data_IF_815170449343
#
_entry.id   IF_815170449343
#
_cell.length_a   1.000
_cell.length_b   1.000
_cell.length_c   1.000
_cell.angle_alpha   90.00
_cell.angle_beta   90.00
_cell.angle_gamma   90.00
#
_symmetry.space_group_name_H-M   'P 1'
#
loop_
_entity.id
_entity.type
_entity.pdbx_description
1 polymer ?
#
# COMPACT_ATOMS: atom_id res chain seq x y z
N UNK A 1 58.02 50.97 -66.53
CA UNK A 1 57.57 52.11 -65.29
C UNK A 1 55.98 51.81 -65.52
N UNK A 2 55.93 52.14 -63.57
CA UNK A 2 54.99 52.02 -62.91
C UNK A 2 53.22 51.48 -63.14
N UNK A 3 53.01 50.13 -62.53
CA UNK A 3 52.29 50.48 -61.58
C UNK A 3 50.73 50.60 -61.79
N UNK A 4 50.03 49.62 -62.08
CA UNK A 4 48.59 49.22 -62.40
C UNK A 4 48.27 48.92 -60.67
N UNK A 5 47.11 49.40 -60.70
CA UNK A 5 46.14 49.76 -59.11
C UNK A 5 45.08 48.53 -59.04
N UNK A 6 44.89 47.92 -57.43
CA UNK A 6 44.27 47.09 -57.06
C UNK A 6 42.69 47.38 -57.07
N UNK A 7 42.35 45.58 -57.82
CA UNK A 7 40.72 45.64 -57.41
C UNK A 7 40.26 44.02 -57.15
N UNK A 8 40.57 43.88 -55.96
CA UNK A 8 40.51 42.30 -55.77
C UNK A 8 39.15 41.92 -56.05
N UNK A 9 38.90 40.61 -56.38
CA UNK A 9 37.29 40.11 -56.75
C UNK A 9 37.31 39.47 -55.75
N UNK A 10 36.40 39.51 -54.47
CA UNK A 10 35.76 38.70 -53.62
C UNK A 10 34.96 37.67 -54.13
N UNK A 11 35.06 36.25 -54.31
CA UNK A 11 33.83 35.08 -54.54
C UNK A 11 33.16 35.02 -53.49
N UNK A 12 32.28 34.77 -53.17
CA UNK A 12 31.18 34.81 -52.38
C UNK A 12 30.97 32.86 -52.29
N UNK A 13 31.33 32.51 -51.34
CA UNK A 13 31.59 31.02 -50.14
C UNK A 13 30.33 30.84 -49.90
N UNK A 14 29.59 30.40 -50.63
CA UNK A 14 28.48 29.84 -49.57
C UNK A 14 28.52 28.24 -48.59
N UNK A 15 28.73 28.92 -47.08
CA UNK A 15 29.29 28.14 -46.29
C UNK A 15 27.89 27.21 -46.40
N UNK A 16 27.34 25.46 -46.23
CA UNK A 16 26.79 25.13 -45.51
C UNK A 16 27.11 24.74 -44.69
N UNK A 17 25.96 24.80 -43.45
CA UNK A 17 26.03 24.32 -42.42
C UNK A 17 25.00 23.25 -42.13
N UNK A 18 26.23 22.20 -42.12
CA UNK A 18 25.81 20.83 -41.42
C UNK A 18 25.74 20.65 -39.96
N UNK A 19 24.95 20.85 -39.25
CA UNK A 19 24.01 20.68 -38.08
C UNK A 19 24.66 19.23 -38.07
N UNK A 20 25.89 18.68 -37.47
CA UNK A 20 25.93 17.16 -36.59
C UNK A 20 25.16 17.61 -35.07
N UNK A 21 23.79 17.03 -35.30
CA UNK A 21 23.27 16.29 -34.32
C UNK A 21 24.09 15.28 -33.60
N UNK A 22 24.76 15.54 -32.45
CA UNK A 22 25.33 14.35 -31.42
C UNK A 22 24.32 14.01 -31.31
N UNK A 23 23.32 12.82 -31.24
CA UNK A 23 22.80 11.87 -30.68
C UNK A 23 23.44 11.33 -29.89
N UNK A 24 22.98 11.73 -28.40
CA UNK A 24 23.63 11.06 -26.71
C UNK A 24 22.25 9.95 -27.15
N UNK A 25 22.80 8.99 -27.10
CA UNK A 25 22.44 7.74 -27.09
C UNK A 25 22.07 7.56 -25.36
N UNK A 26 20.96 7.94 -24.40
CA UNK A 26 20.95 7.59 -23.70
C UNK A 26 21.12 6.10 -23.29
N UNK A 27 22.09 5.42 -22.78
CA UNK A 27 22.28 4.24 -22.43
C UNK A 27 21.46 3.75 -21.59
N UNK A 28 20.32 3.15 -21.94
CA UNK A 28 19.15 2.46 -21.05
C UNK A 28 20.39 1.03 -20.57
N UNK A 29 20.79 1.17 -19.70
CA UNK A 29 21.87 0.03 -19.00
C UNK A 29 20.15 -0.97 -18.54
N UNK A 30 19.73 -1.18 -19.32
CA UNK A 30 19.11 -2.74 -18.91
C UNK A 30 20.38 -3.65 -18.84
N UNK A 31 21.25 -3.87 -17.87
CA UNK A 31 22.31 -4.88 -17.76
C UNK A 31 22.24 -5.29 -15.71
N UNK A 32 20.79 -6.24 -15.95
CA UNK A 32 21.10 -7.03 -14.68
C UNK A 32 22.54 -7.17 -14.21
N UNK A 33 23.98 -6.82 -14.15
CA UNK A 33 24.93 -6.99 -13.25
C UNK A 33 24.42 -7.01 -11.78
N UNK A 34 24.86 -8.61 -12.08
CA UNK A 34 24.16 -9.70 -10.59
C UNK A 34 25.37 -8.71 -9.69
N UNK A 35 24.56 -7.82 -8.98
CA UNK A 35 24.97 -6.94 -8.27
C UNK A 35 24.82 -7.21 -6.77
N UNK A 36 26.40 -7.49 -6.32
CA UNK A 36 27.11 -8.09 -4.82
C UNK A 36 25.81 -7.71 -4.13
N UNK A 37 25.62 -8.32 -2.63
CA UNK A 37 24.56 -8.05 -1.81
C UNK A 37 24.92 -6.54 -1.31
N UNK A 38 25.87 -6.13 -1.35
CA UNK A 38 26.77 -4.99 -0.52
C UNK A 38 26.09 -3.61 -1.56
N UNK A 39 26.66 -4.15 -2.96
CA UNK A 39 25.75 -2.93 -3.89
C UNK A 39 24.15 -2.74 -4.23
N UNK A 40 23.83 -4.11 -3.85
CA UNK A 40 22.15 -4.25 -4.12
C UNK A 40 21.54 -3.39 -3.23
N UNK A 41 21.70 -3.73 -2.13
CA UNK A 41 21.02 -2.84 -0.89
C UNK A 41 21.29 -1.26 -0.76
N UNK A 42 22.01 -0.86 -1.40
CA UNK A 42 22.45 0.44 -2.07
C UNK A 42 21.69 1.02 -3.13
N UNK A 43 20.73 0.23 -3.86
CA UNK A 43 20.18 0.50 -5.15
C UNK A 43 19.38 1.69 -5.32
N UNK A 44 19.03 2.29 -6.10
CA UNK A 44 18.07 3.88 -5.97
C UNK A 44 16.71 3.30 -5.44
N UNK A 45 16.15 2.04 -6.01
CA UNK A 45 14.69 1.89 -5.69
C UNK A 45 14.58 1.77 -4.14
N UNK A 46 15.49 1.34 -3.08
CA UNK A 46 15.24 1.26 -1.54
C UNK A 46 15.27 2.27 -1.16
N UNK A 47 15.23 3.49 -2.21
CA UNK A 47 15.44 5.05 -1.49
C UNK A 47 13.51 5.79 -2.01
N UNK A 48 13.41 6.67 -0.56
CA UNK A 48 13.15 7.67 -1.41
C UNK A 48 13.12 9.04 -2.53
N UNK A 49 12.48 9.00 -3.45
CA UNK A 49 11.35 9.42 -3.46
C UNK A 49 10.75 7.65 -4.44
N UNK A 50 12.22 7.26 -5.27
CA UNK A 50 11.66 5.60 -5.82
C UNK A 50 10.92 4.65 -5.27
N UNK A 51 11.46 4.18 -3.95
CA UNK A 51 9.96 2.91 -3.40
C UNK A 51 8.89 3.57 -3.60
N UNK A 52 8.20 4.80 -3.81
CA UNK A 52 6.93 5.27 -3.03
C UNK A 52 6.30 5.64 -4.79
N UNK A 53 7.00 5.19 -6.03
CA UNK A 53 6.48 5.06 -7.08
C UNK A 53 7.38 3.51 -7.52
N UNK A 54 7.79 2.31 -7.23
CA UNK A 54 8.22 1.02 -7.72
C UNK A 54 6.77 0.45 -7.53
N UNK A 55 6.89 -0.33 -8.58
CA UNK A 55 6.32 -1.27 -9.18
C UNK A 55 6.19 -2.73 -8.46
N UNK A 56 5.59 -3.82 -8.19
CA UNK A 56 5.96 -5.10 -7.97
C UNK A 56 6.87 -5.69 -8.71
N UNK A 57 7.02 -5.43 -9.89
CA UNK A 57 7.32 -6.39 -10.64
C UNK A 57 8.73 -5.74 -10.40
N UNK A 58 9.32 -4.17 -10.09
CA UNK A 58 11.19 -4.00 -10.17
C UNK A 58 11.26 -4.59 -8.25
N UNK A 59 10.33 -4.60 -7.69
CA UNK A 59 10.76 -5.77 -6.44
C UNK A 59 11.16 -6.54 -6.64
N UNK A 60 9.97 -7.57 -7.09
CA UNK A 60 10.00 -8.94 -7.49
C UNK A 60 11.44 -9.64 -8.32
N UNK A 61 12.18 -8.96 -9.08
CA UNK A 61 13.48 -8.60 -9.84
C UNK A 61 14.38 -9.51 -9.05
N UNK A 62 14.29 -8.70 -7.80
CA UNK A 62 15.44 -8.82 -6.72
C UNK A 62 14.72 -10.02 -5.30
N UNK A 63 13.31 -10.01 -5.21
CA UNK A 63 12.87 -10.41 -4.17
C UNK A 63 11.83 -11.29 -4.45
N UNK A 64 12.22 -12.63 -5.46
CA UNK A 64 10.99 -12.86 -6.21
C UNK A 64 10.59 -14.05 -5.04
N UNK A 65 11.53 -14.22 -4.28
CA UNK A 65 12.07 -15.82 -2.94
C UNK A 65 10.83 -15.28 -2.06
N UNK A 66 10.15 -13.89 -1.70
CA UNK A 66 9.29 -13.64 -1.16
C UNK A 66 7.56 -14.51 -0.92
N UNK A 67 7.79 -14.32 -2.83
CA UNK A 67 6.22 -15.70 -3.20
C UNK A 67 6.60 -16.31 -3.71
N UNK A 68 7.85 -17.29 -4.04
CA UNK A 68 8.12 -18.63 -4.53
C UNK A 68 8.23 -19.60 -3.25
N UNK A 69 8.37 -19.30 -2.15
CA UNK A 69 8.76 -19.73 -0.58
C UNK A 69 7.12 -19.98 0.09
N UNK A 70 6.69 -21.61 -0.49
CA UNK A 70 5.62 -21.56 0.36
C UNK A 70 5.46 -22.97 1.24
N UNK A 71 4.77 -22.52 2.54
CA UNK A 71 4.81 -23.65 3.56
C UNK A 71 5.27 -25.03 3.29
N UNK A 72 6.14 -25.48 4.19
CA UNK A 72 6.88 -26.95 3.86
C UNK A 72 5.23 -28.19 3.81
N UNK A 73 5.07 -29.02 3.06
CA UNK A 73 4.00 -30.07 3.27
C UNK A 73 4.18 -30.98 4.69
N UNK A 74 5.30 -30.77 5.51
CA UNK A 74 5.15 -31.60 6.53
C UNK A 74 6.78 -30.95 7.40
N UNK A 75 6.32 -30.75 8.60
CA UNK A 75 6.97 -30.00 9.66
C UNK A 75 8.37 -31.21 9.65
N UNK A 76 9.59 -30.98 10.49
CA UNK A 76 10.63 -31.71 10.66
C UNK A 76 10.48 -32.63 11.94
N UNK A 77 9.34 -32.44 12.15
CA UNK A 77 8.91 -33.50 13.44
C UNK A 77 7.47 -34.51 12.81
N UNK A 78 7.52 -34.36 11.37
CA UNK A 78 6.68 -35.19 10.72
C UNK A 78 5.28 -34.71 11.10
N UNK A 79 4.88 -33.75 10.94
CA UNK A 79 3.53 -33.12 11.23
C UNK A 79 3.09 -32.12 9.85
N UNK A 80 1.94 -33.05 9.19
CA UNK A 80 1.67 -32.61 7.66
C UNK A 80 0.63 -31.24 8.10
N UNK A 81 1.03 -30.44 7.13
CA UNK A 81 0.34 -28.73 7.29
C UNK A 81 -1.07 -28.95 6.76
N UNK A 82 -1.46 -30.38 6.38
CA UNK A 82 -2.91 -29.96 5.29
C UNK A 82 -3.54 -31.01 6.82
N UNK A 83 -3.19 -30.82 7.68
CA UNK A 83 -3.50 -32.07 9.22
C UNK A 83 -3.70 -30.90 10.61
N UNK A 84 -3.42 -29.63 10.20
CA UNK A 84 -2.67 -28.14 11.30
C UNK A 84 -3.63 -26.97 10.46
N UNK A 85 -4.65 -26.40 11.84
CA UNK A 85 -4.82 -24.73 11.40
C UNK A 85 -3.80 -24.09 11.74
N UNK A 86 -3.11 -23.34 10.71
CA UNK A 86 -2.83 -22.00 11.10
C UNK A 86 -3.50 -21.09 12.49
N UNK A 87 -2.65 -20.47 12.98
CA UNK A 87 -3.36 -19.48 13.68
C UNK A 87 -4.34 -18.35 13.42
N UNK A 88 -3.98 -18.02 12.28
CA UNK A 88 -4.90 -17.11 11.57
C UNK A 88 -5.84 -17.53 10.77
N UNK A 89 -6.28 -19.19 10.95
CA UNK A 89 -7.26 -19.80 10.24
C UNK A 89 -8.75 -19.66 11.08
N UNK A 90 -8.71 -19.04 11.92
CA UNK A 90 -9.74 -19.14 12.61
C UNK A 90 -11.55 -18.39 12.53
N UNK A 91 -11.14 -17.93 11.03
CA UNK A 91 -12.44 -17.19 10.30
C UNK A 91 -12.80 -17.82 9.02
N UNK A 92 -13.81 -18.11 8.67
CA UNK A 92 -14.15 -18.82 7.43
C UNK A 92 -13.52 -18.03 6.26
N UNK A 93 -13.29 -16.89 5.85
CA UNK A 93 -12.24 -16.22 5.37
C UNK A 93 -11.34 -16.37 4.53
N UNK A 94 -10.22 -17.05 5.94
CA UNK A 94 -8.73 -17.27 5.71
C UNK A 94 -8.86 -19.04 5.52
N UNK A 95 -10.07 -19.79 5.37
CA UNK A 95 -9.97 -21.03 4.43
C UNK A 95 -8.62 -21.18 3.46
N UNK A 96 -8.39 -22.10 3.66
CA UNK A 96 -7.30 -22.73 2.68
C UNK A 96 -5.89 -23.53 3.23
N UNK A 97 -5.23 -23.62 2.16
CA UNK A 97 -3.89 -24.13 2.48
C UNK A 97 -2.73 -23.00 3.31
N UNK A 98 -1.94 -23.20 4.34
CA UNK A 98 -1.14 -22.56 4.84
C UNK A 98 -0.50 -21.94 3.92
N UNK A 99 -0.15 -20.68 4.21
CA UNK A 99 0.59 -19.97 3.32
C UNK A 99 1.38 -18.90 4.41
N UNK A 100 2.71 -18.44 3.45
CA UNK A 100 3.62 -17.30 4.28
C UNK A 100 3.27 -15.82 4.20
N UNK A 101 3.90 -15.22 4.46
CA UNK A 101 3.32 -13.79 5.30
C UNK A 101 2.71 -12.86 3.72
N UNK A 102 3.83 -12.91 3.10
CA UNK A 102 3.99 -12.21 1.99
C UNK A 102 2.44 -12.92 1.14
N UNK A 103 2.79 -14.14 0.74
CA UNK A 103 1.42 -14.69 -0.23
C UNK A 103 0.40 -14.88 0.86
N UNK A 104 -0.19 -15.03 1.84
CA UNK A 104 -0.95 -14.53 2.78
C UNK A 104 -1.70 -13.16 1.82
N UNK A 105 -0.82 -12.03 2.22
CA UNK A 105 -1.38 -10.57 1.68
C UNK A 105 -1.54 -10.42 -0.15
N UNK A 106 -0.87 -10.99 -0.63
CA UNK A 106 -0.59 -10.93 -2.04
C UNK A 106 -1.13 -11.49 -2.94
N UNK A 107 -0.94 -12.96 -2.81
CA UNK A 107 -1.36 -13.84 -3.72
C UNK A 107 -2.72 -15.12 -3.66
N UNK A 108 -2.93 -14.92 -2.15
CA UNK A 108 -4.47 -15.96 -2.72
C UNK A 108 -5.59 -15.34 -2.40
N UNK A 109 -6.65 -16.03 -2.60
CA UNK A 109 -8.07 -15.92 -3.07
C UNK A 109 -8.77 -14.74 -2.53
N UNK A 110 -8.17 -14.87 -1.27
CA UNK A 110 -8.92 -13.59 -0.48
C UNK A 110 -7.59 -12.12 -0.99
N UNK A 111 -6.78 -12.00 -0.35
CA UNK A 111 -5.88 -11.21 -1.13
C UNK A 111 -6.10 -10.47 -2.44
N UNK A 112 -6.38 -11.51 -3.56
CA UNK A 112 -6.72 -11.17 -5.28
C UNK A 112 -8.33 -10.53 -5.03
N UNK A 113 -8.78 -10.89 -4.21
CA UNK A 113 -10.34 -10.54 -3.88
C UNK A 113 -10.65 -8.89 -3.22
N UNK A 114 -9.80 -8.87 -2.39
CA UNK A 114 -10.31 -7.68 -1.46
C UNK A 114 -9.06 -6.81 -1.30
N UNK A 115 -7.96 -6.69 -1.41
CA UNK A 115 -6.68 -6.34 -1.69
C UNK A 115 -6.00 -5.79 -2.48
N UNK A 116 -5.89 -4.65 -2.62
CA UNK A 116 -4.77 -3.96 -3.90
C UNK A 116 -3.29 -3.58 -3.11
N UNK A 117 -2.66 -4.97 -2.14
CA UNK A 117 -1.56 -4.63 -1.55
C UNK A 117 -0.30 -4.98 -2.51
N UNK A 118 0.87 -3.76 -2.76
CA UNK A 118 1.46 -3.60 -3.20
C UNK A 118 2.75 -3.53 -2.60
N UNK A 119 3.86 -4.09 -3.03
CA UNK A 119 5.18 -3.79 -2.14
C UNK A 119 5.48 -2.91 -0.84
N UNK A 120 5.13 -1.65 -1.98
CA UNK A 120 5.55 -0.49 -1.33
C UNK A 120 4.37 0.21 -0.38
N UNK A 121 3.20 -0.70 -0.98
CA UNK A 121 1.84 -0.53 0.56
C UNK A 121 2.70 -0.60 1.79
N UNK A 122 3.78 -1.65 1.73
CA UNK A 122 4.59 -2.18 3.13
C UNK A 122 5.65 -1.57 3.31
N UNK A 123 6.35 -1.54 2.47
CA UNK A 123 7.63 -1.17 2.42
C UNK A 123 7.71 0.29 1.96
N UNK A 124 8.07 1.55 2.74
CA UNK A 124 8.42 2.68 2.45
C UNK A 124 9.37 3.32 2.47
N UNK A 125 10.30 2.61 2.34
CA UNK A 125 12.02 2.40 1.72
C UNK A 125 12.75 2.13 2.61
N UNK A 126 13.98 1.30 2.96
CA UNK A 126 15.59 1.65 3.90
C UNK A 126 16.37 2.18 3.12
N UNK A 127 16.94 3.01 4.10
CA UNK A 127 18.08 3.96 4.15
C UNK A 127 19.39 2.60 5.32
N UNK A 128 20.04 1.77 5.14
CA UNK A 128 20.61 1.44 6.11
C UNK A 128 21.68 2.79 7.05
N UNK A 129 21.68 4.16 6.79
CA UNK A 129 22.13 5.15 7.34
C UNK A 129 21.10 5.76 8.02
N UNK A 130 19.56 4.97 7.93
CA UNK A 130 18.78 5.70 8.93
C UNK A 130 18.60 4.79 10.40
N UNK A 131 19.48 3.51 9.70
CA UNK A 131 19.06 2.23 10.45
C UNK A 131 19.48 2.81 12.15
N UNK A 132 18.00 2.11 13.18
CA UNK A 132 18.46 2.30 14.68
C UNK A 132 20.14 2.27 14.85
N UNK A 133 20.62 2.97 15.93
CA UNK A 133 22.13 2.44 16.51
C UNK A 133 21.62 1.58 17.75
N UNK A 134 22.78 0.41 17.64
CA UNK A 134 22.62 -0.99 18.66
C UNK A 134 23.95 -0.63 19.13
N UNK A 135 23.93 -0.16 20.54
CA UNK A 135 22.83 -0.44 21.12
C UNK A 135 21.83 0.64 21.00
N UNK A 136 20.24 0.46 21.09
CA UNK A 136 19.07 1.48 21.10
C UNK A 136 19.53 2.58 21.72
N UNK A 137 19.43 3.94 21.39
CA UNK A 137 19.39 5.21 22.98
C UNK A 137 17.92 5.11 23.27
N UNK A 138 17.92 6.09 24.44
CA UNK A 138 16.96 5.47 25.60
C UNK A 138 15.56 6.81 24.88
N UNK A 139 16.34 7.86 24.05
CA UNK A 139 15.07 8.51 23.69
C UNK A 139 15.18 8.63 22.16
N UNK A 140 13.64 8.79 21.99
CA UNK A 140 13.11 8.52 20.88
C UNK A 140 14.02 9.88 19.88
N UNK A 141 14.71 9.15 19.12
CA UNK A 141 15.58 9.77 17.76
C UNK A 141 15.13 9.48 16.64
N UNK A 142 13.82 9.23 16.21
CA UNK A 142 12.76 8.92 15.26
C UNK A 142 13.41 7.51 14.13
N UNK A 143 13.81 6.75 15.25
CA UNK A 143 14.73 5.75 14.38
C UNK A 143 13.52 4.65 14.02
N UNK A 144 12.99 4.15 13.18
CA UNK A 144 12.25 3.16 13.07
C UNK A 144 13.04 1.97 13.43
N UNK A 145 12.71 0.66 14.27
CA UNK A 145 13.49 -0.12 14.85
C UNK A 145 13.75 -1.61 13.26
N UNK A 146 12.58 -1.69 12.44
CA UNK A 146 12.23 -2.12 11.03
C UNK A 146 12.47 -1.47 9.91
N UNK A 147 13.39 -0.51 9.59
CA UNK A 147 13.48 0.82 8.51
C UNK A 147 12.86 0.25 7.19
N UNK A 148 12.59 -1.10 7.10
CA UNK A 148 11.68 -1.89 5.67
C UNK A 148 10.21 -1.03 5.86
N UNK A 149 9.67 -1.37 7.01
CA UNK A 149 8.03 -1.40 7.48
C UNK A 149 7.98 -0.52 8.67
N UNK A 150 6.84 0.33 8.62
CA UNK A 150 6.94 1.32 10.17
C UNK A 150 5.38 0.60 10.37
N UNK A 151 5.40 -0.79 11.17
CA UNK A 151 4.46 -1.37 11.66
C UNK A 151 3.05 -0.67 12.52
N UNK A 152 3.36 0.63 12.83
CA UNK A 152 1.88 1.38 13.26
C UNK A 152 1.09 1.80 12.04
N UNK A 153 2.34 2.65 11.32
CA UNK A 153 1.29 2.72 10.03
C UNK A 153 0.98 1.78 8.82
N UNK A 154 1.25 0.46 8.72
CA UNK A 154 0.97 -0.44 8.23
C UNK A 154 0.74 -1.42 8.65
N UNK A 155 0.99 -2.43 9.53
CA UNK A 155 0.48 -3.37 10.26
C UNK A 155 -1.20 -3.22 11.11
N UNK A 156 -1.03 -1.85 11.87
CA UNK A 156 -1.68 -1.76 12.73
C UNK A 156 -2.86 -1.49 11.97
N UNK A 157 -3.08 -0.98 10.82
CA UNK A 157 -4.29 -0.64 10.20
C UNK A 157 -5.05 -2.11 10.31
N UNK A 158 -4.80 -3.09 9.08
CA UNK A 158 -5.45 -4.26 8.98
C UNK A 158 -5.22 -5.48 10.21
N UNK A 159 -4.72 -5.02 11.24
CA UNK A 159 -4.56 -5.76 12.52
C UNK A 159 -4.87 -4.82 14.15
N UNK A 160 -5.23 -4.34 13.92
CA UNK A 160 -5.69 -3.40 14.83
C UNK A 160 -7.01 -4.26 16.05
N UNK A 161 -6.90 -4.24 17.38
CA UNK A 161 -8.12 -4.18 18.04
C UNK A 161 -9.82 -3.66 17.41
N UNK A 162 -10.54 -4.70 17.47
CA UNK A 162 -12.07 -4.30 17.26
C UNK A 162 -12.57 -3.12 17.79
N UNK A 163 -12.08 -1.61 17.57
CA UNK A 163 -13.36 -0.64 18.74
C UNK A 163 -14.58 -1.00 19.13
N UNK A 164 -15.25 -2.01 19.54
CA UNK A 164 -16.38 -1.73 19.80
C UNK A 164 -17.05 -1.22 20.78
N UNK A 165 -16.00 -0.19 21.81
CA UNK A 165 -16.88 0.19 22.93
C UNK A 165 -16.97 1.98 21.93
N UNK A 166 -15.61 2.06 20.97
CA UNK A 166 -16.75 3.44 20.05
C UNK A 166 -17.39 3.44 19.32
N UNK A 167 -17.54 1.76 18.60
CA UNK A 167 -18.92 1.84 18.09
C UNK A 167 -20.39 2.06 19.17
N UNK A 168 -20.30 2.16 20.04
CA UNK A 168 -21.03 1.92 20.36
C UNK A 168 -21.99 0.49 20.77
N UNK A 169 -20.80 -0.70 20.95
CA UNK A 169 -21.79 -1.96 21.13
C UNK A 169 -21.18 -2.53 22.44
N UNK A 170 -22.25 -3.15 23.29
CA UNK A 170 -22.27 -3.83 24.62
C UNK A 170 -21.13 -4.86 24.84
N UNK A 171 -20.31 -4.88 24.04
CA UNK A 171 -19.42 -6.09 23.74
C UNK A 171 -18.56 -6.45 22.46
N UNK A 172 -17.39 -7.03 23.22
CA UNK A 172 -16.85 -7.70 21.44
C UNK A 172 -17.39 -8.17 20.31
N UNK A 173 -17.40 -7.94 19.24
CA UNK A 173 -17.98 -8.80 18.27
C UNK A 173 -17.91 -10.58 18.78
N UNK A 174 -17.86 -10.85 19.16
CA UNK A 174 -17.63 -12.34 19.39
C UNK A 174 -19.02 -12.81 20.67
N UNK A 175 -19.01 -11.38 20.81
CA UNK A 175 -20.46 -11.75 21.79
C UNK A 175 -21.52 -10.57 21.38
N UNK A 176 -21.56 -10.39 20.41
CA UNK A 176 -22.52 -9.15 20.09
C UNK A 176 -23.27 -9.52 18.78
N UNK A 177 -22.53 -10.41 18.29
CA UNK A 177 -22.39 -10.43 16.49
C UNK A 177 -24.22 -11.02 16.57
N UNK A 178 -24.67 -11.99 17.22
CA UNK A 178 -25.43 -12.65 17.18
C UNK A 178 -26.89 -11.55 17.52
N UNK A 179 -26.76 -10.54 18.15
CA UNK A 179 -27.85 -9.45 18.49
C UNK A 179 -27.64 -8.30 17.45
N UNK A 180 -26.46 -8.38 16.42
CA UNK A 180 -26.80 -7.50 15.42
C UNK A 180 -26.60 -8.11 14.09
N UNK A 181 -27.44 -9.11 14.04
CA UNK A 181 -28.25 -10.32 13.02
C UNK A 181 -26.88 -11.04 12.10
N UNK A 182 -25.44 -11.13 12.70
CA UNK A 182 -24.38 -11.73 12.10
C UNK A 182 -24.09 -10.55 11.01
N UNK A 183 -24.42 -9.44 11.15
CA UNK A 183 -24.02 -8.25 10.07
C UNK A 183 -23.52 -6.82 10.95
N UNK A 184 -22.36 -6.68 10.23
CA UNK A 184 -21.87 -5.36 10.20
C UNK A 184 -22.74 -3.97 9.64
N UNK A 185 -23.38 -4.55 8.63
CA UNK A 185 -23.87 -3.86 7.70
C UNK A 185 -25.47 -3.00 8.49
N UNK A 186 -26.23 -3.68 9.59
CA UNK A 186 -27.22 -3.98 10.50
C UNK A 186 -26.63 -2.23 10.45
N UNK A 187 -25.67 -1.47 10.85
CA UNK A 187 -25.21 0.03 10.70
C UNK A 187 -24.74 0.71 9.58
N UNK A 188 -23.15 -0.19 9.39
CA UNK A 188 -23.15 0.90 8.40
C UNK A 188 -23.77 1.10 6.80
N UNK A 189 -24.43 0.56 6.71
CA UNK A 189 -25.63 0.59 5.49
C UNK A 189 -26.28 2.21 5.42
N UNK A 190 -26.20 2.72 6.88
CA UNK A 190 -26.61 4.07 7.25
C UNK A 190 -25.43 5.01 7.59
N UNK A 191 -24.38 4.38 8.21
CA UNK A 191 -23.53 5.40 8.73
C UNK A 191 -22.12 4.78 7.97
N UNK A 192 -21.10 6.35 7.50
CA UNK A 192 -20.59 5.72 7.44
C UNK A 192 -20.21 5.24 5.58
N UNK A 193 -21.09 5.61 5.12
CA UNK A 193 -21.59 4.93 3.68
C UNK A 193 -20.13 4.78 2.49
N UNK A 194 -19.73 5.79 2.71
CA UNK A 194 -18.63 5.47 1.51
C UNK A 194 -16.82 5.20 2.38
N UNK A 195 -16.99 4.07 2.44
CA UNK A 195 -15.76 3.16 2.85
C UNK A 195 -14.69 2.78 1.97
N UNK A 196 -13.78 2.72 2.81
CA UNK A 196 -12.60 1.77 1.66
C UNK A 196 -11.94 2.54 0.85
N UNK A 197 -11.89 4.15 0.73
CA UNK A 197 -11.68 4.86 0.02
C UNK A 197 -10.15 4.91 -0.29
N UNK A 198 -9.31 3.86 -1.00
CA UNK A 198 -7.79 4.30 -0.23
C UNK A 198 -7.06 3.22 -1.76
N UNK A 199 -6.45 3.25 -2.19
CA UNK A 199 -5.46 2.39 -3.49
C UNK A 199 -5.52 1.22 -2.54
N UNK A 200 -4.75 0.86 -2.09
CA UNK A 200 -4.74 -0.53 -1.16
C UNK A 200 -5.72 -1.26 -1.12
N UNK A 201 -7.04 -0.97 -0.89
CA UNK A 201 -8.15 -1.99 -0.68
C UNK A 201 -9.07 -2.24 -2.34
N UNK A 202 -10.16 -2.77 -2.45
CA UNK A 202 -10.97 -3.19 -3.34
C UNK A 202 -12.19 -3.18 -2.76
N UNK A 203 -12.57 -1.64 -2.67
CA UNK A 203 -13.88 -1.14 -2.02
C UNK A 203 -15.45 -2.02 -2.62
N UNK A 204 -15.25 -1.65 -3.65
CA UNK A 204 -16.61 -2.52 -4.30
C UNK A 204 -16.68 -4.16 -4.07
N UNK A 205 -15.29 -4.71 -4.20
CA UNK A 205 -15.62 -5.39 -3.80
C UNK A 205 -15.93 -6.41 -2.55
N UNK A 206 -15.02 -5.74 -1.42
CA UNK A 206 -14.95 -5.44 0.36
C UNK A 206 -16.70 -5.73 0.68
N UNK A 207 -17.28 -4.64 -0.26
CA UNK A 207 -18.51 -4.29 0.08
C UNK A 207 -19.83 -5.35 -0.34
N UNK A 208 -19.43 -5.69 -1.18
CA UNK A 208 -20.37 -7.30 -2.36
C UNK A 208 -19.62 -8.43 -1.36
N UNK A 209 -18.92 -8.65 -1.05
CA UNK A 209 -18.59 -9.90 0.09
C UNK A 209 -19.01 -9.68 0.92
N UNK A 210 -19.06 -8.35 1.71
CA UNK A 210 -19.86 -8.17 3.30
C UNK A 210 -20.61 -8.43 2.96
N UNK A 211 -21.72 -7.92 2.33
CA UNK A 211 -23.35 -8.59 2.09
C UNK A 211 -23.71 -9.99 2.50
N UNK A 212 -22.82 -10.85 1.91
CA UNK A 212 -22.94 -12.53 2.26
C UNK A 212 -22.12 -12.99 3.65
N UNK A 213 -20.88 -12.33 4.06
CA UNK A 213 -20.63 -12.49 5.45
C UNK A 213 -20.31 -11.55 6.25
N UNK A 214 -20.26 -11.22 7.12
CA UNK A 214 -19.84 -10.29 8.34
C UNK A 214 -18.39 -10.68 8.74
N UNK A 215 -17.56 -12.03 8.44
CA UNK A 215 -16.75 -12.03 8.90
C UNK A 215 -15.31 -11.35 7.60
N UNK A 216 -15.90 -10.76 6.53
CA UNK A 216 -14.80 -9.81 5.48
C UNK A 216 -14.42 -8.65 6.86
N UNK A 217 -15.91 -8.03 7.15
CA UNK A 217 -15.45 -7.00 7.97
C UNK A 217 -14.37 -7.36 8.93
N UNK A 218 -15.06 -8.47 10.03
CA UNK A 218 -14.58 -8.57 11.39
C UNK A 218 -12.87 -8.87 11.19
N UNK A 219 -12.96 -9.72 9.98
CA UNK A 219 -11.21 -10.43 9.47
C UNK A 219 -10.79 -9.60 9.70
N UNK A 220 -11.00 -8.14 8.84
CA UNK A 220 -10.21 -6.92 8.96
C UNK A 220 -10.14 -6.15 9.84
N UNK A 221 -11.55 -5.82 10.71
CA UNK A 221 -11.72 -4.95 11.58
C UNK A 221 -11.42 -5.88 12.78
N UNK A 222 -10.72 -6.76 13.10
CA UNK A 222 -10.32 -7.41 14.66
C UNK A 222 -10.33 -8.82 15.10
N UNK A 223 -10.83 -9.24 13.85
CA UNK A 223 -10.85 -10.76 13.57
C UNK A 223 -9.34 -11.51 13.87
N UNK A 224 -8.35 -10.73 13.69
CA UNK A 224 -6.71 -10.56 13.37
C UNK A 224 -6.20 -9.62 14.02
N UNK A 225 -6.47 -9.27 15.27
CA UNK A 225 -5.87 -8.46 15.93
C UNK A 225 -4.18 -8.95 16.56
N UNK A 226 -3.73 -8.02 16.21
CA UNK A 226 -2.22 -8.40 16.43
C UNK A 226 -1.76 -7.34 17.50
N UNK A 227 -1.98 -6.33 17.30
CA UNK A 227 -2.00 -5.56 18.35
C UNK A 227 -3.45 -5.17 19.60
N UNK A 228 -2.57 -4.74 20.40
CA UNK A 228 -3.71 -4.38 21.94
C UNK A 228 -4.83 -3.22 21.53
N UNK A 229 -4.07 -2.34 20.48
CA UNK A 229 -4.80 -0.72 20.52
C UNK A 229 -5.51 -1.38 19.02
N UNK A 230 -6.44 -0.52 18.58
CA UNK A 230 -6.96 -0.34 17.59
C UNK A 230 -6.19 0.83 16.49
N UNK A 231 -6.08 0.74 15.79
CA UNK A 231 -6.31 2.06 14.65
C UNK A 231 -6.90 3.28 14.41
N UNK A 232 -6.37 4.29 14.55
CA UNK A 232 -7.22 5.41 14.87
C UNK A 232 -7.45 5.95 12.83
N UNK A 233 -8.27 4.96 12.81
CA UNK A 233 -8.59 5.80 11.25
C UNK A 233 -9.33 7.03 11.07
N UNK A 234 -9.33 7.56 9.78
CA UNK A 234 -9.21 8.80 9.55
C UNK A 234 -10.73 9.07 9.63
N UNK A 235 -11.43 9.95 10.11
CA UNK A 235 -12.77 10.74 10.41
C UNK A 235 -12.94 11.43 9.02
N UNK A 236 -13.37 11.23 8.35
CA UNK A 236 -13.99 11.64 6.76
C UNK A 236 -15.24 12.23 7.62
N UNK A 237 -15.56 13.19 6.91
CA UNK A 237 -17.38 13.70 6.88
C UNK A 237 -18.19 12.79 6.80
N UNK A 238 -19.21 12.60 7.08
CA UNK A 238 -20.17 11.81 6.45
C UNK A 238 -22.09 11.87 6.70
N UNK A 239 -22.91 12.26 5.72
CA UNK A 239 -24.06 12.75 5.77
C UNK A 239 -25.12 12.82 7.10
N UNK A 240 -25.07 13.43 8.27
CA UNK A 240 -26.16 13.99 9.07
C UNK A 240 -24.78 13.58 10.51
N UNK A 241 -23.48 13.33 10.37
CA UNK A 241 -22.44 13.52 11.11
C UNK A 241 -23.17 14.69 12.52
N UNK A 242 -23.14 14.37 13.63
CA UNK A 242 -23.18 15.83 14.46
C UNK A 242 -21.24 16.70 14.66
N UNK A 243 -22.22 17.92 14.84
CA UNK A 243 -21.25 18.99 14.44
C UNK A 243 -20.21 19.28 15.67
N UNK A 244 -20.54 18.64 16.76
CA UNK A 244 -19.60 18.32 17.82
C UNK A 244 -18.46 16.84 17.48
N UNK A 245 -17.16 17.14 17.78
CA UNK A 245 -16.46 16.13 17.82
C UNK A 245 -16.43 15.25 18.65
N UNK A 246 -16.85 13.78 19.12
CA UNK A 246 -16.53 13.44 20.35
C UNK A 246 -14.70 13.55 20.88
N UNK A 247 -14.23 13.08 21.88
CA UNK A 247 -13.03 13.30 22.65
C UNK A 247 -12.59 12.38 21.85
N UNK A 248 -12.51 11.00 21.94
CA UNK A 248 -11.77 9.81 21.04
C UNK A 248 -11.44 10.29 19.82
N UNK A 249 -11.95 11.17 18.54
CA UNK A 249 -12.08 11.75 17.49
C UNK A 249 -11.40 12.81 17.26
N UNK A 250 -10.66 13.74 18.65
CA UNK A 250 -10.16 14.60 18.31
C UNK A 250 -9.42 14.91 17.52
N UNK A 251 -7.87 14.04 17.63
CA UNK A 251 -6.63 13.92 17.28
C UNK A 251 -6.82 13.36 15.86
N UNK A 252 -7.97 12.26 14.94
CA UNK A 252 -7.94 11.54 14.08
C UNK A 252 -7.76 12.82 12.61
N UNK A 253 -7.35 12.18 12.10
CA UNK A 253 -7.06 12.77 10.56
C UNK A 253 -8.25 12.84 9.49
N UNK A 254 -8.74 13.72 8.90
CA UNK A 254 -10.12 13.80 8.13
C UNK A 254 -9.75 13.24 7.45
N UNK A 255 -8.77 12.92 6.44
CA UNK A 255 -8.14 12.30 5.74
C UNK A 255 -7.22 11.38 5.34
N UNK A 256 -7.43 10.07 4.72
CA UNK A 256 -6.33 8.95 4.33
C UNK A 256 -4.62 9.71 3.77
N UNK A 257 -3.84 9.32 4.21
CA UNK A 257 -2.81 9.51 3.43
C UNK A 257 -2.47 9.89 2.53
N UNK A 258 -1.60 10.73 1.78
CA UNK A 258 -1.80 11.24 0.40
C UNK A 258 -1.35 10.06 -0.94
N UNK A 259 -0.30 8.82 -0.17
CA UNK A 259 -0.02 7.84 -1.04
C UNK A 259 -0.78 7.20 -1.58
N UNK A 260 -1.99 6.75 0.16
CA UNK A 260 -3.10 6.10 -0.22
C UNK A 260 -4.08 6.97 -0.75
N UNK A 261 -4.69 8.04 -0.95
CA UNK A 261 -5.63 8.52 -1.30
C UNK A 261 -6.08 8.06 -2.93
N UNK A 262 -7.21 7.87 -3.17
CA UNK A 262 -7.35 7.04 -4.56
C UNK A 262 -7.42 8.54 -5.55
N UNK A 263 -6.30 8.59 -6.37
CA UNK A 263 -6.67 9.75 -7.55
C UNK A 263 -7.89 9.83 -8.31
N UNK A 264 -8.17 11.61 -8.12
CA UNK A 264 -9.67 11.91 -8.60
C UNK A 264 -8.95 11.50 -9.79
N UNK A 265 -10.07 10.39 -10.23
CA UNK A 265 -10.57 10.60 -12.20
C UNK A 265 -11.67 11.50 -11.98
N UNK A 266 -10.61 12.16 -13.34
CA UNK A 266 -11.62 13.69 -13.77
C UNK A 266 -12.55 13.08 -14.80
N UNK A 267 -13.07 12.41 -14.49
CA UNK A 267 -14.44 11.85 -14.97
C UNK A 267 -15.83 11.40 -14.17
N UNK A 268 -16.50 12.48 -13.55
CA UNK A 268 -17.53 12.55 -13.03
C UNK A 268 -18.35 13.46 -12.69
N UNK A 269 -18.28 14.62 -13.14
CA UNK A 269 -18.88 16.07 -13.51
C UNK A 269 -20.04 16.17 -14.70
N UNK A 270 -19.92 15.36 -15.32
CA UNK A 270 -21.37 15.28 -16.70
C UNK A 270 -22.53 14.36 -16.45
N UNK A 271 -23.21 13.70 -14.71
CA UNK A 271 -24.37 13.08 -14.89
C UNK A 271 -25.33 14.47 -13.45
N UNK A 272 -25.57 14.94 -13.88
CA UNK A 272 -26.32 15.85 -13.44
C UNK A 272 -27.25 17.43 -13.73
N UNK A 273 -27.49 17.69 -15.17
CA UNK A 273 -28.24 18.23 -15.44
C UNK A 273 -29.08 17.65 -16.39
N UNK A 274 -30.41 17.19 -16.39
CA UNK A 274 -31.65 16.65 -16.55
C UNK A 274 -32.55 16.01 -15.68
N UNK A 275 -33.69 16.92 -14.82
CA UNK A 275 -35.00 16.63 -15.17
C UNK A 275 -35.65 17.76 -14.68
N UNK A 276 -36.53 18.74 -15.64
CA UNK A 276 -37.11 19.81 -14.83
C UNK A 276 -37.81 19.67 -16.16
N UNK A 277 -39.53 19.14 -16.31
CA UNK A 277 -40.39 19.18 -16.58
C UNK A 277 -41.83 19.04 -15.88
#
# INVERSE_FOLDING_TARGET
MKTGNQFARVAAIFLVWGSWTISVAAETTSGTTDLDYQRARWHPLHFKPAIETATDQQCLECHQEVLEKSVKQQSPAGVKSANTLAWYQTLDTYEGEQETFHRRHLVTPLAKQLMNLQCNTCHDGNDPREEAPVPPTKEDAGFTLRKMVTTEKTCLKCHGKHPYEIMGLTGPWEETRESMGNSCLTCHVAIRTNRHQVNYLKAEEIEKAAEKNSDVCFGCHGGRQWYRISYPYPRHPWPGQAAEVPDWAKDRPTESEPRFQLKKTADNSTANTSTTK
#
